data_IF_779244025727
#
_entry.id   IF_779244025727
#
_cell.length_a   1.000
_cell.length_b   1.000
_cell.length_c   1.000
_cell.angle_alpha   90.00
_cell.angle_beta   90.00
_cell.angle_gamma   90.00
#
_symmetry.space_group_name_H-M   'P 1'
#
loop_
_entity.id
_entity.type
_entity.pdbx_description
1 polymer ?
#
# COMPACT_ATOMS: atom_id res chain seq x y z
N UNK A 1 3.89 10.81 -23.57
CA UNK A 1 4.92 9.93 -22.44
C UNK A 1 4.28 9.72 -21.66
N UNK A 2 3.67 8.22 -21.57
CA UNK A 2 2.75 7.92 -20.60
C UNK A 2 3.47 7.23 -19.40
N UNK A 3 3.15 7.95 -18.06
CA UNK A 3 3.73 7.65 -16.87
C UNK A 3 3.23 6.26 -16.51
N UNK A 4 3.53 5.61 -15.67
CA UNK A 4 3.12 4.39 -15.31
C UNK A 4 3.55 4.27 -13.95
N UNK A 5 2.62 4.11 -12.49
CA UNK A 5 2.45 4.11 -11.31
C UNK A 5 2.09 2.44 -10.99
N UNK A 6 2.84 1.85 -10.29
CA UNK A 6 2.87 0.78 -9.94
C UNK A 6 2.39 0.75 -8.45
N UNK A 7 1.04 0.03 -8.40
CA UNK A 7 0.84 -0.04 -6.68
C UNK A 7 1.24 -1.55 -6.22
N UNK A 8 1.72 -1.99 -5.33
CA UNK A 8 1.87 -3.19 -4.40
C UNK A 8 1.69 -3.27 -3.43
N UNK A 9 0.59 -3.93 -3.49
CA UNK A 9 0.01 -4.11 -1.92
C UNK A 9 0.30 -5.58 -1.70
N UNK A 10 0.68 -5.39 -0.45
CA UNK A 10 1.51 -6.46 0.69
C UNK A 10 0.51 -7.17 1.78
N UNK A 11 -0.10 -8.03 1.71
CA UNK A 11 -1.32 -8.43 2.41
C UNK A 11 -2.95 -8.05 2.43
N UNK A 12 -3.63 -7.69 3.07
CA UNK A 12 -4.70 -7.16 3.54
C UNK A 12 -4.71 -6.01 3.90
N UNK A 13 -5.25 -4.63 3.96
CA UNK A 13 -5.05 -3.59 3.60
C UNK A 13 -6.60 -2.39 4.05
N UNK A 14 -6.39 -1.58 5.03
CA UNK A 14 -7.51 -0.42 4.80
C UNK A 14 -7.42 0.11 4.33
N UNK A 15 -6.42 0.83 4.10
CA UNK A 15 -6.14 2.12 2.69
C UNK A 15 -6.10 1.12 1.08
N UNK A 16 -6.32 0.07 1.32
CA UNK A 16 -6.69 -1.14 0.00
C UNK A 16 -7.52 -0.18 -1.03
N UNK A 17 -8.88 0.05 -0.12
CA UNK A 17 -9.90 0.48 -0.58
C UNK A 17 -9.78 2.38 -1.09
N UNK A 18 -8.89 2.98 -0.46
CA UNK A 18 -9.08 4.06 -1.13
C UNK A 18 -8.23 3.96 -2.70
N UNK A 19 -7.27 3.14 -2.89
CA UNK A 19 -6.32 2.42 -4.05
C UNK A 19 -7.62 2.58 -5.16
N UNK A 20 -8.41 1.58 -4.73
CA UNK A 20 -9.46 1.20 -5.95
C UNK A 20 -10.33 2.35 -6.03
N UNK A 21 -10.25 3.12 -5.10
CA UNK A 21 -11.12 4.27 -5.96
C UNK A 21 -10.52 5.35 -6.28
N UNK A 22 -9.39 5.35 -6.10
CA UNK A 22 -8.58 6.35 -7.27
C UNK A 22 -8.43 5.89 -8.20
N UNK A 23 -8.44 4.25 -8.87
CA UNK A 23 -8.23 3.95 -9.96
C UNK A 23 -9.33 4.43 -11.01
N UNK A 24 -10.47 4.57 -10.45
CA UNK A 24 -12.00 4.62 -11.14
C UNK A 24 -11.69 6.02 -11.47
N UNK A 25 -10.60 7.29 -10.79
CA UNK A 25 -10.88 8.75 -11.11
C UNK A 25 -9.63 9.16 -12.22
N UNK A 26 -8.53 8.17 -12.22
CA UNK A 26 -7.39 7.78 -13.05
C UNK A 26 -8.36 7.47 -14.65
N UNK A 27 -9.09 6.36 -14.99
CA UNK A 27 -9.73 5.74 -15.81
C UNK A 27 -9.75 6.61 -17.07
N UNK A 28 -10.25 7.98 -17.06
CA UNK A 28 -10.81 8.57 -17.77
C UNK A 28 -9.13 9.71 -18.07
N UNK A 29 -7.88 9.42 -17.25
CA UNK A 29 -6.88 10.40 -17.48
C UNK A 29 -5.81 9.65 -18.75
N UNK A 30 -5.20 11.33 -19.64
CA UNK A 30 -4.71 10.50 -20.53
C UNK A 30 -3.09 10.89 -19.75
N UNK A 31 -2.25 10.20 -20.50
CA UNK A 31 -0.49 10.26 -20.04
C UNK A 31 -0.39 9.44 -18.49
N UNK A 32 -1.36 8.86 -18.18
CA UNK A 32 -0.88 8.30 -17.16
C UNK A 32 -1.28 6.80 -17.01
N UNK A 33 -0.47 5.78 -17.00
CA UNK A 33 -1.50 4.25 -16.68
C UNK A 33 -0.96 3.77 -15.42
N UNK A 34 -1.63 3.25 -14.73
CA UNK A 34 -2.16 2.58 -13.58
C UNK A 34 -2.00 1.25 -13.60
N UNK A 35 -1.37 0.23 -12.60
CA UNK A 35 -1.77 -1.09 -12.49
C UNK A 35 -1.33 -1.50 -10.98
N UNK A 36 -2.16 -2.54 -10.10
CA UNK A 36 -1.94 -2.92 -8.91
C UNK A 36 -1.64 -4.24 -9.46
N UNK A 37 -0.70 -4.67 -8.26
CA UNK A 37 -0.21 -6.15 -7.67
C UNK A 37 -0.65 -6.48 -6.49
N UNK A 38 -1.08 -6.85 -6.25
CA UNK A 38 -1.50 -8.04 -4.87
C UNK A 38 -1.01 -8.93 -4.58
N UNK A 39 -0.56 -9.61 -3.46
CA UNK A 39 -0.43 -10.29 -2.44
C UNK A 39 -1.29 -11.56 -2.29
N UNK A 40 -2.57 -10.87 -2.13
CA UNK A 40 -3.63 -11.84 -1.18
C UNK A 40 -3.65 -10.80 -0.05
N UNK A 41 -4.06 -12.04 1.07
CA UNK A 41 -4.02 -11.91 2.31
C UNK A 41 -2.52 -11.87 2.98
N UNK A 42 -1.25 -12.44 2.46
CA UNK A 42 -0.77 -12.95 2.63
C UNK A 42 0.83 -11.84 2.86
N UNK A 43 1.59 -11.94 3.28
CA UNK A 43 2.62 -10.84 3.28
C UNK A 43 4.25 -11.02 3.78
N UNK A 44 4.54 -12.36 3.31
CA UNK A 44 5.48 -13.30 3.76
C UNK A 44 6.82 -13.04 2.94
N UNK A 45 7.93 -13.49 2.86
CA UNK A 45 8.79 -13.26 1.95
C UNK A 45 8.64 -14.09 0.66
N UNK A 46 8.04 -15.03 0.69
CA UNK A 46 7.90 -15.63 -0.83
C UNK A 46 6.84 -14.54 -1.42
N UNK A 47 5.83 -14.02 -0.94
CA UNK A 47 5.05 -13.10 -1.62
C UNK A 47 5.49 -12.48 -1.97
N UNK A 48 6.48 -11.90 -1.40
CA UNK A 48 7.53 -10.46 -1.68
C UNK A 48 8.05 -10.58 -3.06
N UNK A 49 8.43 -12.29 -2.86
CA UNK A 49 9.50 -12.47 -4.17
C UNK A 49 8.79 -12.70 -5.19
N UNK A 50 7.47 -13.02 -5.40
CA UNK A 50 6.72 -12.69 -6.82
C UNK A 50 6.16 -11.27 -7.10
N UNK A 51 6.65 -10.28 -6.32
CA UNK A 51 6.33 -8.78 -6.90
C UNK A 51 7.70 -8.43 -7.88
N UNK A 52 8.27 -9.49 -7.85
CA UNK A 52 9.05 -9.13 -8.90
C UNK A 52 8.72 -9.31 -10.60
N UNK A 53 7.92 -10.43 -10.69
CA UNK A 53 6.37 -10.40 -11.97
C UNK A 53 6.39 -9.13 -12.37
N UNK A 54 6.11 -8.31 -11.43
CA UNK A 54 5.24 -6.95 -11.84
C UNK A 54 6.12 -6.18 -12.65
N UNK A 55 7.84 -6.21 -12.05
CA UNK A 55 8.57 -5.50 -12.87
C UNK A 55 8.55 -5.24 -14.33
N UNK A 56 7.99 -6.83 -15.00
CA UNK A 56 7.80 -7.09 -16.59
C UNK A 56 6.77 -5.58 -17.13
N UNK A 57 6.15 -5.11 -16.67
CA UNK A 57 5.17 -3.94 -16.43
C UNK A 57 5.60 -2.63 -17.09
N UNK A 58 7.03 -2.92 -16.38
CA UNK A 58 7.92 -1.55 -16.87
C UNK A 58 7.28 -0.41 -15.87
N UNK A 59 7.09 -0.25 -14.63
CA UNK A 59 6.79 1.13 -13.55
C UNK A 59 7.95 2.45 -13.63
N UNK A 60 7.13 3.26 -14.13
CA UNK A 60 8.48 4.07 -13.67
C UNK A 60 8.51 4.75 -12.01
N UNK A 61 7.29 4.62 -11.25
CA UNK A 61 7.58 4.03 -10.06
C UNK A 61 6.43 3.67 -9.03
N UNK A 62 6.86 3.22 -8.04
CA UNK A 62 5.95 2.35 -7.22
C UNK A 62 5.05 2.96 -6.17
N UNK A 63 4.53 2.16 -5.65
CA UNK A 63 4.03 2.98 -4.53
C UNK A 63 3.63 1.52 -3.74
N UNK A 64 4.20 1.28 -2.87
CA UNK A 64 4.66 -0.16 -1.93
C UNK A 64 3.77 -0.32 -0.79
N UNK A 65 2.79 -0.85 -0.52
CA UNK A 65 1.71 -0.67 0.48
C UNK A 65 1.80 -1.66 1.65
N UNK A 66 1.95 -1.61 2.55
CA UNK A 66 1.36 -2.68 3.78
C UNK A 66 0.98 -2.44 4.76
N UNK A 67 0.50 -3.19 6.00
CA UNK A 67 -0.06 -2.50 7.42
C UNK A 67 1.25 -2.66 7.82
N UNK A 68 2.24 -3.31 7.86
CA UNK A 68 3.33 -2.92 8.83
C UNK A 68 4.69 -2.99 8.02
N UNK A 69 5.25 -1.79 7.26
CA UNK A 69 6.71 -1.61 6.60
C UNK A 69 7.56 -2.19 6.96
N UNK A 70 7.85 -2.50 8.26
CA UNK A 70 8.91 -2.80 8.91
C UNK A 70 8.92 -4.56 9.12
N UNK A 71 7.90 -5.50 8.78
CA UNK A 71 8.05 -6.95 8.99
C UNK A 71 8.60 -6.97 7.55
N UNK A 72 8.83 -8.71 7.73
CA UNK A 72 10.21 -9.22 7.01
C UNK A 72 9.72 -9.14 5.59
N UNK A 73 8.47 -9.41 5.07
CA UNK A 73 8.08 -9.48 3.85
C UNK A 73 7.59 -8.23 3.16
N UNK A 74 7.49 -6.81 3.31
CA UNK A 74 7.69 -5.76 2.93
C UNK A 74 9.23 -5.13 2.66
N UNK A 75 10.00 -5.55 3.88
CA UNK A 75 11.35 -5.56 3.68
C UNK A 75 12.04 -6.43 2.80
N UNK A 76 11.60 -7.13 2.44
CA UNK A 76 12.03 -8.28 1.12
C UNK A 76 11.52 -7.58 -0.01
N UNK A 77 10.23 -7.10 -0.27
CA UNK A 77 9.35 -6.52 -1.30
C UNK A 77 10.54 -5.29 -1.59
N UNK A 78 11.22 -4.31 -0.92
CA UNK A 78 11.83 -3.24 -1.15
C UNK A 78 13.13 -3.73 -1.46
N UNK A 79 13.80 -4.98 -1.57
CA UNK A 79 14.99 -5.21 -1.92
C UNK A 79 14.97 -5.96 -2.96
N UNK A 80 13.73 -6.41 -3.20
CA UNK A 80 13.26 -6.70 -4.73
C UNK A 80 13.23 -5.04 -5.69
N UNK A 81 12.63 -4.40 -5.15
CA UNK A 81 12.29 -3.19 -5.57
C UNK A 81 13.41 -1.59 -5.75
N UNK A 82 14.60 -1.54 -5.07
CA UNK A 82 15.80 -0.75 -4.75
C UNK A 82 16.25 0.26 -6.06
N UNK A 83 16.07 -0.57 -7.08
CA UNK A 83 16.27 -0.03 -8.15
C UNK A 83 15.03 1.08 -8.98
N UNK A 84 14.11 1.07 -8.39
CA UNK A 84 13.15 1.31 -8.59
C UNK A 84 12.74 2.64 -7.80
N UNK A 85 11.69 4.20 -8.09
CA UNK A 85 12.18 5.04 -7.30
C UNK A 85 10.61 4.16 -7.08
N UNK A 86 10.56 4.46 -5.20
CA UNK A 86 9.58 3.86 -4.38
C UNK A 86 9.12 4.64 -3.61
N UNK A 87 7.88 4.70 -3.21
CA UNK A 87 6.83 5.39 -1.98
C UNK A 87 6.39 3.79 -1.35
N UNK A 88 7.14 4.20 0.14
CA UNK A 88 6.62 2.86 0.79
C UNK A 88 5.33 3.95 1.69
N UNK A 89 4.21 3.10 1.93
CA UNK A 89 2.80 3.62 2.62
C UNK A 89 2.75 2.41 3.80
N UNK A 90 2.37 2.77 4.82
CA UNK A 90 2.28 1.94 6.05
C UNK A 90 1.32 2.15 6.82
N UNK A 91 0.24 1.47 6.93
CA UNK A 91 -1.04 1.41 8.02
C UNK A 91 -0.88 1.31 9.24
N UNK A 92 0.17 0.49 9.77
CA UNK A 92 0.36 0.74 11.00
C UNK A 92 2.04 1.50 11.51
N UNK A 93 2.20 1.89 12.94
CA UNK A 93 2.98 2.48 13.57
C UNK A 93 4.24 1.96 12.69
N UNK A 94 5.23 3.00 12.39
CA UNK A 94 6.37 2.72 12.36
C UNK A 94 7.29 3.46 13.49
N UNK A 95 8.25 2.80 13.73
CA UNK A 95 9.45 3.27 14.61
C UNK A 95 10.34 4.41 14.06
N UNK A 96 10.64 5.00 14.63
CA UNK A 96 11.67 5.89 14.27
C UNK A 96 12.96 5.42 13.27
N UNK A 97 14.09 4.45 13.72
CA UNK A 97 14.38 3.78 13.21
C UNK A 97 14.07 2.99 11.88
N UNK A 98 13.38 2.66 11.96
CA UNK A 98 13.12 2.03 10.71
C UNK A 98 12.67 3.07 9.75
N UNK A 99 11.81 4.14 9.71
CA UNK A 99 12.10 5.07 9.31
C UNK A 99 13.39 5.87 8.66
N UNK A 100 14.13 6.00 9.48
CA UNK A 100 15.84 6.36 9.15
C UNK A 100 16.14 5.62 8.05
N UNK A 101 15.94 3.79 8.79
CA UNK A 101 16.61 3.21 7.20
C UNK A 101 15.61 3.32 6.14
N UNK A 102 14.51 3.77 6.12
CA UNK A 102 13.84 4.04 4.63
C UNK A 102 14.65 4.96 3.87
N UNK A 103 14.76 6.22 4.59
CA UNK A 103 15.57 7.16 3.62
C UNK A 103 16.88 7.26 3.52
N UNK A 104 17.64 6.40 4.60
CA UNK A 104 19.13 5.79 3.97
C UNK A 104 18.92 5.29 2.91
N UNK A 105 17.98 4.19 2.60
CA UNK A 105 18.12 3.29 1.59
C UNK A 105 17.27 3.97 0.19
N UNK A 106 16.74 5.55 0.31
CA UNK A 106 16.20 6.37 -0.82
C UNK A 106 14.40 5.84 -0.96
N UNK A 107 14.65 5.27 0.05
CA UNK A 107 12.62 5.29 -0.26
C UNK A 107 12.15 6.50 0.73
N UNK A 108 10.98 7.31 -0.41
CA UNK A 108 9.94 8.16 0.01
C UNK A 108 9.20 7.05 1.10
N UNK A 109 8.39 7.80 2.22
CA UNK A 109 7.49 6.76 3.17
C UNK A 109 6.38 7.52 3.45
N UNK A 110 5.11 6.95 3.71
CA UNK A 110 4.09 8.12 4.36
C UNK A 110 3.49 6.53 5.58
N UNK A 111 3.35 7.22 6.60
CA UNK A 111 3.15 6.55 7.79
C UNK A 111 1.81 7.29 7.61
N UNK A 112 0.66 6.14 7.83
CA UNK A 112 -1.11 6.28 8.16
C UNK A 112 -1.16 5.24 8.78
N UNK A 113 -1.19 5.95 10.44
CA UNK A 113 -1.76 4.98 11.46
C UNK A 113 -3.47 4.76 11.27
N UNK A 114 -3.77 4.19 10.37
CA UNK A 114 -5.31 4.42 10.02
C UNK A 114 -5.95 3.08 9.84
N UNK A 115 -5.36 1.89 10.05
CA UNK A 115 -6.07 0.88 9.62
C UNK A 115 -6.28 0.29 11.25
N UNK A 116 -7.86 0.32 10.98
CA UNK A 116 -8.94 0.14 12.17
C UNK A 116 -8.96 -1.09 12.45
N UNK A 117 -8.13 -2.69 11.57
CA UNK A 117 -8.35 -3.47 12.15
C UNK A 117 -7.16 -4.14 13.01
N UNK A 118 -6.57 -2.92 13.20
CA UNK A 118 -4.89 -3.18 14.23
C UNK A 118 -5.81 -3.66 15.14
N UNK A 119 -5.81 -5.06 15.72
CA UNK A 119 -5.61 -5.63 17.16
C UNK A 119 -7.46 -6.15 17.36
N UNK A 120 -7.83 -5.81 16.04
CA UNK A 120 -9.27 -6.70 15.96
C UNK A 120 -9.32 -8.11 15.82
N UNK A 121 -9.49 -9.02 16.39
CA UNK A 121 -9.80 -10.68 16.08
C UNK A 121 -10.51 -10.73 14.91
N UNK A 122 -10.17 -11.09 14.03
CA UNK A 122 -10.87 -11.59 12.72
C UNK A 122 -11.75 -12.55 12.69
N UNK A 123 -11.80 -13.48 13.28
CA UNK A 123 -12.41 -14.98 13.53
C UNK A 123 -13.56 -14.49 14.15
N UNK A 124 -13.72 -13.61 14.94
CA UNK A 124 -15.22 -13.04 15.53
C UNK A 124 -15.89 -11.89 14.70
N UNK A 125 -15.59 -11.64 13.61
CA UNK A 125 -16.29 -10.62 12.26
C UNK A 125 -16.69 -11.63 11.58
N UNK A 126 -17.95 -11.31 10.86
CA UNK A 126 -18.75 -11.99 9.97
C UNK A 126 -18.49 -11.10 8.54
N UNK A 127 -18.70 -11.08 7.74
CA UNK A 127 -18.67 -10.90 6.56
C UNK A 127 -19.02 -9.36 6.19
N UNK A 128 -20.21 -9.29 7.43
CA UNK A 128 -21.20 -7.99 7.21
C UNK A 128 -20.66 -6.85 8.05
N UNK A 129 -19.62 -7.51 9.23
CA UNK A 129 -19.37 -6.98 10.10
C UNK A 129 -17.82 -6.16 9.41
N UNK A 130 -17.27 -6.89 8.87
CA UNK A 130 -15.99 -6.46 8.31
C UNK A 130 -16.55 -5.57 6.91
N UNK A 131 -17.47 -5.90 6.02
CA UNK A 131 -17.98 -4.98 4.99
C UNK A 131 -17.99 -3.02 6.21
N UNK A 132 -18.74 -3.47 6.94
CA UNK A 132 -19.20 -2.22 7.67
C UNK A 132 -18.19 -1.09 8.07
N UNK A 133 -17.27 -2.34 9.13
CA UNK A 133 -15.83 -1.84 9.36
C UNK A 133 -15.12 -1.12 8.18
N UNK A 134 -14.94 -1.82 6.79
CA UNK A 134 -13.90 -0.80 6.14
C UNK A 134 -14.76 0.30 5.57
N UNK A 135 -16.32 0.32 5.61
CA UNK A 135 -16.83 1.78 5.37
C UNK A 135 -16.72 2.94 5.89
N UNK A 136 -16.42 2.46 7.26
CA UNK A 136 -15.96 3.43 8.97
C UNK A 136 -14.39 3.66 8.58
N UNK A 137 -13.58 3.01 8.15
CA UNK A 137 -12.30 3.24 7.62
C UNK A 137 -12.19 4.38 6.90
N UNK A 138 -12.81 3.76 5.64
CA UNK A 138 -12.87 4.92 4.67
C UNK A 138 -13.54 6.16 5.15
N UNK A 139 -14.59 6.06 5.91
CA UNK A 139 -15.00 7.41 6.43
C UNK A 139 -14.11 8.30 7.32
N UNK A 140 -13.31 7.53 8.04
CA UNK A 140 -12.01 8.33 8.80
C UNK A 140 -11.01 8.55 8.00
N UNK A 141 -10.57 7.73 6.83
CA UNK A 141 -9.52 7.86 6.06
C UNK A 141 -10.22 9.94 5.02
N UNK A 142 -11.22 9.44 5.27
CA UNK A 142 -12.00 11.22 4.16
C UNK A 142 -12.24 12.01 5.14
N UNK A 143 -11.92 11.79 6.53
CA UNK A 143 -12.43 13.32 7.54
C UNK A 143 -11.24 13.57 7.94
N UNK A 144 -9.59 12.56 8.37
CA UNK A 144 -8.92 13.15 8.77
C UNK A 144 -7.76 13.44 7.09
N UNK A 145 -8.52 13.75 6.15
CA UNK A 145 -7.57 14.34 4.85
C UNK A 145 -6.55 13.00 4.62
N UNK A 146 -6.11 12.22 4.58
CA UNK A 146 -5.83 10.55 4.24
C UNK A 146 -5.92 10.64 2.82
N UNK A 147 -6.89 10.64 1.96
CA UNK A 147 -7.59 10.63 1.08
C UNK A 147 -7.04 11.28 0.08
N UNK A 148 -7.09 12.75 0.38
CA UNK A 148 -6.39 13.57 -0.02
C UNK A 148 -4.85 13.79 -0.40
N UNK A 149 -3.44 13.07 0.54
CA UNK A 149 -2.94 13.16 0.93
C UNK A 149 -2.49 12.04 -0.47
N UNK A 150 -3.04 10.81 -0.26
CA UNK A 150 -2.84 9.91 -1.76
C UNK A 150 -2.93 10.00 -2.97
N UNK A 151 -3.95 11.42 -2.99
CA UNK A 151 -4.83 11.81 -4.60
C UNK A 151 -3.61 13.19 -5.25
N UNK A 152 -2.85 13.44 -4.57
CA UNK A 152 -1.99 14.70 -4.19
C UNK A 152 -0.56 14.02 -5.00
#
# INVERSE_FOLDING_TARGET
>A
MVVKVGFIKLGNLGTSQVIDLLLDEIAAREGIAVRVFGTGAKMGKEEAAETASFKNWGPNFVVMISPNSSAPGPTAARDVWKDTPTIVVSDGPTKKEDREKLEQAGFGYMILPVDPLIGAKREFLDCVEMATFNTDALKVLSICGAIRLVQT
#
